data_IF_159970077302
#
_entry.id   IF_159970077302
#
_cell.length_a   1.000
_cell.length_b   1.000
_cell.length_c   1.000
_cell.angle_alpha   90.00
_cell.angle_beta   90.00
_cell.angle_gamma   90.00
#
_symmetry.space_group_name_H-M   'P 1'
#
loop_
_entity.id
_entity.type
_entity.pdbx_description
1 polymer ?
#
# COMPACT_ATOMS: atom_id res chain seq x y z
N UNK A 1 -11.20 -1.63 2.36
CA UNK A 1 -10.82 -1.66 1.18
C UNK A 1 -9.08 -1.29 1.03
N UNK A 2 -8.35 -2.11 0.24
CA UNK A 2 -7.16 -1.56 0.17
C UNK A 2 -6.41 -0.28 -0.68
N UNK A 3 -6.00 0.53 -0.25
CA UNK A 3 -5.68 2.31 -1.24
C UNK A 3 -4.06 1.45 -1.88
N UNK A 4 -4.94 0.94 -2.74
CA UNK A 4 -3.52 0.92 -4.09
C UNK A 4 -2.93 1.95 -4.85
N UNK A 5 -4.41 2.70 -5.63
CA UNK A 5 -4.20 3.79 -6.74
C UNK A 5 -4.44 5.55 -5.84
N UNK A 6 -5.36 5.53 -4.93
CA UNK A 6 -5.84 6.60 -4.05
C UNK A 6 -4.46 7.51 -4.09
N UNK A 7 -3.80 7.03 -2.77
CA UNK A 7 -2.56 7.48 -2.30
C UNK A 7 -1.85 8.91 -3.35
N UNK A 8 -1.70 8.06 -4.75
CA UNK A 8 -0.42 8.44 -5.69
C UNK A 8 -1.54 9.80 -6.34
N UNK A 9 -2.63 9.88 -6.06
CA UNK A 9 -3.63 11.06 -6.76
C UNK A 9 -2.94 12.41 -6.19
N UNK A 10 -3.25 13.40 -7.18
CA UNK A 10 -3.22 15.17 -6.14
C UNK A 10 -3.92 15.46 -5.31
N UNK A 11 -3.60 16.29 -4.61
CA UNK A 11 -4.43 16.95 -3.59
C UNK A 11 -4.75 15.55 -2.04
N UNK A 12 -3.96 14.13 -2.35
CA UNK A 12 -3.28 13.50 -1.40
C UNK A 12 -2.28 13.20 -0.66
N UNK A 13 -2.44 13.05 0.57
CA UNK A 13 -1.54 12.79 1.78
C UNK A 13 -1.45 11.50 2.51
N UNK A 14 -0.37 11.42 3.57
CA UNK A 14 -0.79 10.41 4.63
C UNK A 14 -0.01 11.05 5.33
N UNK A 15 -0.64 10.85 6.32
CA UNK A 15 -0.09 11.73 7.86
C UNK A 15 0.05 10.16 9.15
N UNK A 16 0.91 10.48 9.66
CA UNK A 16 0.55 9.53 11.16
C UNK A 16 -0.24 10.44 11.96
N UNK A 17 -0.38 9.55 13.22
CA UNK A 17 -1.30 10.42 14.71
C UNK A 17 -0.75 11.39 15.00
N UNK A 18 0.25 11.87 14.60
CA UNK A 18 0.92 13.00 15.49
C UNK A 18 1.15 14.27 13.97
N UNK A 19 0.27 13.78 13.26
CA UNK A 19 -0.20 14.99 12.21
C UNK A 19 0.99 15.21 11.07
N UNK A 20 2.12 14.09 10.92
CA UNK A 20 3.44 14.73 9.89
C UNK A 20 3.28 13.53 8.95
N UNK A 21 3.44 13.59 8.01
CA UNK A 21 4.18 12.82 6.85
C UNK A 21 5.38 11.93 6.87
N UNK A 22 5.41 11.13 6.59
CA UNK A 22 6.39 10.02 6.97
C UNK A 22 7.01 9.10 5.62
N UNK A 23 6.17 9.63 3.85
CA UNK A 23 6.82 8.58 3.51
C UNK A 23 6.29 9.51 1.74
N UNK A 24 6.73 8.71 0.72
CA UNK A 24 6.32 9.05 -0.40
C UNK A 24 5.17 8.29 -0.63
N UNK A 25 3.72 8.76 -0.61
CA UNK A 25 2.54 7.97 -0.71
C UNK A 25 2.33 7.44 -2.20
N UNK A 26 3.20 8.10 -3.01
CA UNK A 26 2.69 7.34 -4.78
C UNK A 26 3.45 5.90 -4.44
N UNK A 27 4.47 5.37 -3.64
CA UNK A 27 5.68 4.53 -3.55
C UNK A 27 4.39 2.98 -4.01
N UNK A 28 4.86 1.85 -3.90
CA UNK A 28 4.27 0.46 -3.98
C UNK A 28 3.58 -0.13 -2.53
N UNK A 29 2.76 0.08 -2.13
CA UNK A 29 2.06 -0.66 -1.01
C UNK A 29 2.94 -1.54 0.05
N UNK A 30 3.78 -2.15 -0.89
CA UNK A 30 4.73 -2.73 0.37
C UNK A 30 5.46 -1.57 0.76
N UNK A 31 6.47 -0.53 -0.07
CA UNK A 31 7.08 0.17 0.82
C UNK A 31 6.41 1.12 1.76
N UNK A 32 5.07 1.39 1.00
CA UNK A 32 4.45 2.42 2.18
C UNK A 32 4.22 2.00 3.44
N UNK A 33 3.56 0.39 3.37
CA UNK A 33 3.47 -0.07 4.54
C UNK A 33 4.81 -0.09 5.49
N UNK A 34 6.33 -0.63 4.67
CA UNK A 34 7.55 -0.92 6.13
C UNK A 34 7.37 0.05 6.00
N UNK A 35 7.46 1.71 5.20
CA UNK A 35 7.70 3.37 5.99
C UNK A 35 6.80 3.73 7.47
N UNK A 36 5.42 2.92 7.15
CA UNK A 36 4.27 3.40 8.16
C UNK A 36 4.59 2.27 9.72
N UNK A 37 5.32 1.27 9.12
CA UNK A 37 5.35 -0.16 10.70
C UNK A 37 7.10 1.05 10.99
N UNK A 38 7.70 1.49 10.26
CA UNK A 38 9.22 2.47 10.76
C UNK A 38 8.35 3.87 11.67
N UNK A 39 7.78 4.33 11.05
CA UNK A 39 7.05 5.29 11.72
C UNK A 39 6.30 5.32 12.84
N UNK A 40 5.99 4.29 13.27
CA UNK A 40 5.20 4.10 13.81
C UNK A 40 6.14 3.79 15.41
N UNK A 41 5.00 4.55 16.71
CA UNK A 41 5.94 4.69 17.74
C UNK A 41 5.37 3.49 18.78
N UNK A 42 5.93 2.47 19.82
CA UNK A 42 6.19 1.84 20.44
C UNK A 42 4.61 2.42 21.20
N UNK A 43 4.19 0.92 21.42
CA UNK A 43 2.57 1.08 21.91
C UNK A 43 1.07 1.73 21.89
N UNK A 44 1.51 2.32 20.52
CA UNK A 44 0.57 2.85 19.54
C UNK A 44 -0.02 1.74 18.23
N UNK A 45 -1.29 2.21 18.01
CA UNK A 45 -1.74 1.25 16.99
C UNK A 45 -0.92 1.37 15.38
N UNK A 46 -0.71 0.71 15.17
CA UNK A 46 0.51 0.73 13.70
C UNK A 46 -1.10 1.49 12.43
N UNK A 47 -1.14 3.05 12.73
CA UNK A 47 -2.16 3.52 12.08
C UNK A 47 -1.48 4.94 10.63
N UNK A 48 -2.15 4.93 9.74
CA UNK A 48 -1.86 6.78 8.98
C UNK A 48 -3.29 7.16 8.23
N UNK A 49 -3.33 8.15 8.29
CA UNK A 49 -4.58 8.85 7.85
C UNK A 49 -4.30 9.46 6.53
N UNK A 50 -5.13 9.16 5.80
CA UNK A 50 -4.90 9.84 3.63
C UNK A 50 -6.12 11.00 4.29
N UNK A 51 -4.96 12.36 3.98
CA UNK A 51 -5.90 13.84 3.93
C UNK A 51 -5.87 13.88 2.91
N UNK A 52 -7.44 14.56 2.01
CA UNK A 52 -7.60 15.17 1.18
C UNK A 52 -8.52 16.36 1.24
N UNK A 53 -8.71 17.48 0.09
CA UNK A 53 -9.57 18.15 0.29
C UNK A 53 -11.07 17.98 -0.54
N UNK A 54 -11.81 18.75 -0.84
CA UNK A 54 -13.07 18.45 -1.70
C UNK A 54 -13.41 18.03 -2.52
N UNK A 55 -12.39 18.74 -3.33
CA UNK A 55 -12.04 19.37 -5.17
C UNK A 55 -11.56 17.52 -5.28
N UNK A 56 -10.40 17.38 -4.35
CA UNK A 56 -9.49 16.03 -5.01
C UNK A 56 -10.77 14.81 -4.56
N UNK A 57 -11.15 14.99 -3.73
CA UNK A 57 -12.19 13.67 -3.03
C UNK A 57 -13.39 13.57 -4.41
N UNK A 58 -13.62 14.63 -4.82
CA UNK A 58 -14.88 14.61 -5.51
C UNK A 58 -14.37 13.92 -7.04
N UNK A 59 -13.02 14.68 -7.01
CA UNK A 59 -12.57 14.46 -8.93
C UNK A 59 -12.18 12.46 -8.74
N UNK A 60 -11.49 12.09 -7.56
CA UNK A 60 -10.53 10.79 -7.81
C UNK A 60 -11.30 9.85 -6.34
N UNK A 61 -12.09 10.29 -6.03
CA UNK A 61 -12.88 9.36 -4.40
C UNK A 61 -11.28 9.00 -3.48
N UNK A 62 -11.21 8.26 -2.23
CA UNK A 62 -10.74 8.31 -1.90
C UNK A 62 -10.74 6.76 -0.79
N UNK A 63 -10.22 5.70 -1.08
CA UNK A 63 -10.66 4.24 -0.87
C UNK A 63 -11.85 3.92 -1.45
N UNK A 64 -12.91 3.38 -0.50
CA UNK A 64 -14.41 2.79 -0.86
C UNK A 64 -15.19 4.00 -1.48
N UNK A 65 -14.59 5.49 -1.03
CA UNK A 65 -15.47 7.02 -1.46
C UNK A 65 -15.18 7.04 -3.08
N UNK A 66 -16.55 6.41 -3.86
CA UNK A 66 -16.64 6.86 -5.43
C UNK A 66 -16.62 8.34 -5.75
N UNK A 67 -16.12 8.90 -6.48
CA UNK A 67 -16.08 10.51 -7.07
C UNK A 67 -17.57 10.85 -7.34
N UNK A 68 -17.75 12.10 -7.47
CA UNK A 68 -18.82 12.55 -8.24
C UNK A 68 -19.18 11.98 -9.05
N UNK A 69 -20.62 11.44 -9.54
CA UNK A 69 -21.40 11.96 -8.43
C UNK A 69 -22.00 11.45 -7.66
N UNK A 70 -21.41 10.55 -7.05
CA UNK A 70 -21.66 9.59 -5.83
C UNK A 70 -21.72 9.86 -4.50
N UNK A 71 -23.07 9.79 -3.79
CA UNK A 71 -23.25 9.92 -2.31
C UNK A 71 -22.24 9.97 -1.49
N UNK A 72 -21.42 10.76 -0.52
CA UNK A 72 -20.75 10.88 0.69
C UNK A 72 -21.45 10.42 1.71
N UNK A 73 -22.95 10.37 2.16
CA UNK A 73 -23.54 10.34 3.04
C UNK A 73 -23.39 9.19 3.77
N UNK A 74 -22.98 7.75 2.91
CA UNK A 74 -22.97 6.60 3.44
C UNK A 74 -21.69 6.35 4.73
N UNK A 75 -20.70 7.16 3.68
CA UNK A 75 -19.45 7.06 4.41
C UNK A 75 -18.82 7.78 5.17
N UNK A 76 -20.20 8.79 5.45
CA UNK A 76 -19.95 9.95 6.32
C UNK A 76 -20.48 9.64 7.57
N UNK A 77 -21.92 8.71 7.32
CA UNK A 77 -22.45 8.19 8.95
C UNK A 77 -21.72 6.61 9.31
N UNK A 78 -21.20 6.01 8.63
CA UNK A 78 -20.64 5.43 8.62
C UNK A 78 -19.23 5.00 9.55
N UNK A 79 -18.48 6.48 9.64
CA UNK A 79 -17.76 6.91 10.09
C UNK A 79 -16.15 6.13 9.21
N UNK A 80 -16.51 5.72 8.28
CA UNK A 80 -15.34 5.58 7.45
C UNK A 80 -14.46 6.64 6.79
N UNK A 81 -15.71 7.69 6.38
CA UNK A 81 -14.54 8.64 5.95
C UNK A 81 -15.00 9.81 7.02
N UNK A 82 -13.95 10.40 7.58
CA UNK A 82 -14.23 11.75 8.65
C UNK A 82 -14.02 12.87 7.63
N UNK A 83 -14.91 13.84 8.19
CA UNK A 83 -14.74 15.33 7.81
C UNK A 83 -14.61 16.63 8.40
N UNK A 84 -13.78 17.50 8.39
CA UNK A 84 -14.26 18.59 8.97
C UNK A 84 -13.67 20.21 7.62
N UNK A 85 -14.54 21.06 8.42
CA UNK A 85 -14.77 22.16 7.53
C UNK A 85 -13.54 23.12 7.13
N UNK A 86 -12.50 22.83 8.38
CA UNK A 86 -10.75 23.16 8.34
C UNK A 86 -10.01 22.19 9.15
N UNK A 87 -8.97 22.36 8.69
CA UNK A 87 -7.85 21.22 9.20
C UNK A 87 -7.83 21.05 10.31
N UNK A 88 -7.39 22.21 11.55
CA UNK A 88 -7.93 21.70 12.68
C UNK A 88 -9.61 21.05 13.25
N UNK A 89 -10.48 20.71 12.62
CA UNK A 89 -11.79 20.00 13.25
C UNK A 89 -11.49 18.56 12.44
N UNK A 90 -10.30 19.10 11.39
CA UNK A 90 -10.61 17.34 10.90
C UNK A 90 -9.50 16.55 12.04
N UNK A 91 -8.75 16.76 12.15
CA UNK A 91 -7.57 16.75 13.24
C UNK A 91 -8.41 16.23 14.47
N UNK A 92 -9.66 17.26 15.23
CA UNK A 92 -9.92 16.72 15.95
C UNK A 92 -11.03 15.43 15.90
N UNK A 93 -11.69 15.36 15.24
CA UNK A 93 -12.57 14.09 14.43
C UNK A 93 -11.49 13.19 14.04
N UNK A 94 -10.50 12.79 13.94
CA UNK A 94 -9.85 11.84 13.63
C UNK A 94 -8.66 11.23 14.61
N UNK A 95 -8.47 12.87 15.82
CA UNK A 95 -7.95 12.51 16.98
C UNK A 95 -6.22 12.96 16.29
N UNK A 96 -5.79 13.33 15.44
CA UNK A 96 -4.54 13.99 14.92
C UNK A 96 -4.13 15.19 15.79
N UNK A 97 -3.03 15.25 15.36
CA UNK A 97 -2.04 16.56 16.50
C UNK A 97 -2.83 17.94 15.01
N UNK A 98 -3.76 18.88 15.93
CA UNK A 98 -4.10 19.99 14.98
C UNK A 98 -2.96 20.92 14.59
N UNK A 99 -1.60 21.25 15.68
CA UNK A 99 -1.36 22.52 14.65
C UNK A 99 0.01 21.33 14.30
N UNK A 100 0.74 20.37 14.19
CA UNK A 100 1.18 19.07 13.32
C UNK A 100 0.52 19.10 11.89
N UNK A 101 -0.46 19.04 11.87
CA UNK A 101 -1.27 18.53 10.72
C UNK A 101 -1.53 20.02 9.74
N UNK A 102 -1.80 20.87 10.15
CA UNK A 102 -2.09 22.32 9.71
C UNK A 102 -0.36 22.54 9.27
N UNK A 103 0.78 22.74 10.23
CA UNK A 103 1.98 22.83 9.77
C UNK A 103 2.24 22.03 8.30
N UNK A 104 2.12 20.60 8.16
CA UNK A 104 2.26 20.01 7.32
C UNK A 104 2.00 20.05 6.01
N UNK A 105 0.79 20.50 6.10
CA UNK A 105 -0.15 20.70 4.74
C UNK A 105 -0.05 22.27 4.63
N UNK A 106 0.50 23.22 5.16
CA UNK A 106 0.81 24.69 4.87
C UNK A 106 2.38 24.31 3.76
N UNK A 107 3.48 23.47 4.62
CA UNK A 107 4.77 22.91 4.22
C UNK A 107 4.49 22.41 2.52
N UNK A 108 3.58 21.22 2.95
CA UNK A 108 3.33 20.79 0.89
C UNK A 108 2.89 21.17 0.53
N UNK A 109 1.50 22.52 0.66
CA UNK A 109 1.17 22.86 -0.21
C UNK A 109 1.72 24.36 -0.65
N UNK A 110 2.77 24.89 -0.23
CA UNK A 110 3.85 25.66 -0.70
C UNK A 110 4.38 24.85 -2.02
N UNK A 111 5.21 23.81 -2.17
CA UNK A 111 6.09 22.89 -2.81
C UNK A 111 5.05 22.27 -4.14
N UNK A 112 3.81 22.17 -3.74
CA UNK A 112 3.00 21.43 -4.28
C UNK A 112 1.94 22.73 -5.43
N UNK A 113 2.43 23.74 -5.26
CA UNK A 113 1.36 25.10 -6.10
C UNK A 113 2.42 24.59 -6.99
N UNK A 114 4.11 24.60 -7.21
CA UNK A 114 5.19 24.27 -8.36
C UNK A 114 5.02 22.09 -9.06
N UNK A 115 4.00 21.95 -8.28
CA UNK A 115 3.80 20.55 -8.50
C UNK A 115 4.99 19.47 -8.29
N UNK A 116 5.76 20.21 -6.97
CA UNK A 116 6.87 19.05 -6.33
C UNK A 116 6.43 18.51 -4.87
N UNK A 117 7.43 17.85 -4.38
CA UNK A 117 7.32 17.32 -3.43
C UNK A 117 9.13 17.09 -2.88
N UNK A 118 9.83 17.88 -2.49
CA UNK A 118 10.70 17.71 -2.30
C UNK A 118 10.87 16.83 -0.73
N UNK A 119 10.47 16.79 -0.04
CA UNK A 119 10.37 15.60 1.41
C UNK A 119 10.06 14.30 0.84
N UNK A 120 9.45 14.04 -0.13
CA UNK A 120 9.32 12.81 -0.49
C UNK A 120 9.56 12.20 -1.68
N UNK A 121 9.66 13.31 -2.90
CA UNK A 121 9.63 13.01 -4.08
C UNK A 121 8.38 12.50 -4.31
N UNK A 122 7.05 12.83 -4.12
CA UNK A 122 5.60 12.19 -4.40
C UNK A 122 5.50 12.33 -5.97
N UNK A 123 5.77 11.49 -7.23
CA UNK A 123 5.27 11.58 -8.47
C UNK A 123 6.93 11.95 -9.38
N UNK A 124 8.41 11.82 -8.57
CA UNK A 124 9.34 11.59 -9.02
C UNK A 124 9.29 10.49 -9.84
N UNK A 125 8.88 9.45 -9.65
CA UNK A 125 8.65 7.79 -10.16
C UNK A 125 8.10 7.65 -11.36
N UNK A 126 8.45 6.63 -12.20
CA UNK A 126 7.57 6.50 -13.16
C UNK A 126 5.94 5.36 -12.79
N UNK A 127 6.54 4.52 -11.88
CA UNK A 127 5.67 4.20 -10.77
C UNK A 127 4.28 4.66 -10.54
N UNK A 128 4.86 5.77 -9.85
CA UNK A 128 3.85 7.36 -8.77
C UNK A 128 3.11 7.27 -10.19
N UNK A 129 3.61 8.36 -11.40
CA UNK A 129 3.18 9.09 -12.43
C UNK A 129 1.91 7.56 -12.84
N UNK A 130 2.20 6.92 -13.40
CA UNK A 130 1.08 5.94 -14.01
C UNK A 130 -0.04 5.91 -12.81
N UNK A 131 0.05 6.18 -11.34
CA UNK A 131 -1.02 5.99 -10.90
C UNK A 131 -1.66 7.71 -10.65
N UNK A 132 -1.24 8.25 -11.02
CA UNK A 132 -1.76 9.95 -10.83
C UNK A 132 -2.56 10.38 -11.50
N UNK A 133 -2.97 12.07 -11.63
CA UNK A 133 -3.96 12.23 -13.20
C UNK A 133 -2.72 12.47 -14.01
N UNK A 134 -2.86 11.84 -15.33
CA UNK A 134 -2.28 12.64 -16.49
C UNK A 134 -2.42 13.39 -17.19
N UNK A 135 -3.67 13.73 -16.93
CA UNK A 135 -4.06 15.18 -17.11
C UNK A 135 -3.96 16.67 -16.03
N UNK A 136 -3.31 16.29 -15.05
CA UNK A 136 -2.72 17.26 -14.53
C UNK A 136 -1.28 17.25 -14.39
N UNK A 137 -0.86 18.93 -14.29
CA UNK A 137 0.45 18.96 -14.59
C UNK A 137 1.13 20.36 -13.48
N UNK A 138 2.32 20.07 -13.64
CA UNK A 138 3.38 19.78 -14.55
C UNK A 138 3.62 17.98 -13.64
N UNK A 139 3.36 17.81 -12.40
CA UNK A 139 3.30 16.59 -11.76
C UNK A 139 2.19 15.94 -11.41
N UNK A 140 1.48 15.09 -11.86
CA UNK A 140 0.49 14.15 -11.74
C UNK A 140 -0.13 13.60 -11.00
N UNK A 141 1.03 13.53 -9.69
CA UNK A 141 0.50 13.03 -8.50
C UNK A 141 0.73 14.44 -7.29
N UNK A 142 0.97 15.54 -7.43
CA UNK A 142 1.23 17.06 -7.05
C UNK A 142 -0.06 17.76 -7.06
N UNK A 143 -0.61 18.06 -6.07
CA UNK A 143 -1.46 19.57 -6.09
C UNK A 143 -1.68 19.50 -4.96
N UNK A 144 -1.77 21.09 -4.22
CA UNK A 144 -1.95 21.55 -2.84
C UNK A 144 -3.44 21.07 -2.61
N UNK A 145 -3.63 20.94 -1.33
CA UNK A 145 -4.85 20.02 -0.40
C UNK A 145 -5.28 21.68 0.73
N UNK A 146 -6.34 22.92 0.09
CA UNK A 146 -6.39 23.67 0.38
C UNK A 146 -8.04 24.45 0.78
N UNK A 147 -8.90 23.62 -0.43
CA UNK A 147 -10.58 24.29 -0.68
C UNK A 147 -11.54 23.28 0.31
N UNK A 148 -11.45 23.32 1.87
CA UNK A 148 -12.31 22.60 2.65
C UNK A 148 -13.80 22.58 2.23
N UNK A 149 -14.38 21.73 2.26
CA UNK A 149 -14.25 20.93 3.19
C UNK A 149 -13.08 19.82 3.38
N UNK A 150 -12.23 19.77 4.47
CA UNK A 150 -11.12 18.62 4.26
C UNK A 150 -11.50 17.16 4.84
N UNK A 151 -11.20 16.08 4.51
CA UNK A 151 -11.98 14.86 4.65
C UNK A 151 -10.59 13.91 5.31
N UNK A 152 -10.65 12.66 5.75
CA UNK A 152 -9.90 11.67 6.40
C UNK A 152 -10.40 10.35 6.34
N UNK A 153 -9.19 9.55 6.05
CA UNK A 153 -9.87 7.97 6.25
C UNK A 153 -8.58 7.41 6.89
N UNK A 154 -8.60 6.65 8.37
CA UNK A 154 -7.83 5.69 8.81
C UNK A 154 -7.47 4.32 7.57
N UNK A 155 -5.96 4.79 7.51
CA UNK A 155 -6.00 3.44 7.11
C UNK A 155 -4.82 2.50 8.23
N UNK A 156 -5.54 1.15 7.96
CA UNK A 156 -4.50 0.18 8.84
C UNK A 156 -3.45 -0.87 8.01
N UNK A 157 -2.56 -1.37 8.78
CA UNK A 157 -1.82 -2.63 7.78
C UNK A 157 -3.26 -3.46 7.56
N UNK A 158 -2.79 -4.24 6.18
CA UNK A 158 -3.37 -5.04 5.67
C UNK A 158 -2.62 -6.21 5.09
N UNK A 159 -2.52 -7.94 5.09
CA UNK A 159 -1.53 -8.34 4.14
C UNK A 159 -2.56 -8.88 3.16
N UNK A 160 -1.66 -9.19 2.21
CA UNK A 160 -2.60 -10.29 1.12
C UNK A 160 -1.55 -11.02 0.64
N UNK A 161 -1.14 -12.04 2.42
CA UNK A 161 -0.12 -13.07 2.06
C UNK A 161 0.74 -13.38 2.69
N UNK A 162 1.86 -14.11 3.59
CA UNK A 162 3.12 -13.95 4.48
C UNK A 162 4.17 -14.41 2.75
N UNK A 163 5.24 -14.01 3.50
CA UNK A 163 6.32 -14.76 2.72
C UNK A 163 6.83 -15.82 3.07
N UNK A 164 7.02 -15.92 4.44
CA UNK A 164 7.64 -17.04 5.10
C UNK A 164 6.67 -17.97 5.47
N UNK A 165 8.20 -19.34 4.78
CA UNK A 165 6.87 -20.48 4.45
C UNK A 165 7.62 -21.45 4.85
N UNK A 166 7.62 -22.93 4.33
CA UNK A 166 8.63 -23.99 3.96
C UNK A 166 9.40 -23.78 3.25
N UNK A 167 10.73 -23.77 3.67
CA UNK A 167 12.20 -24.16 2.77
C UNK A 167 12.07 -25.17 1.49
N UNK A 168 12.36 -25.19 0.60
CA UNK A 168 12.03 -25.67 -0.81
C UNK A 168 13.29 -25.93 -1.45
N UNK A 169 13.96 -26.60 -2.21
CA UNK A 169 14.69 -26.66 -3.56
C UNK A 169 14.18 -26.10 -4.34
N UNK A 170 14.87 -26.23 -5.84
CA UNK A 170 14.33 -25.96 -7.17
C UNK A 170 13.52 -27.01 -7.76
N UNK A 171 13.15 -27.78 -7.18
CA UNK A 171 11.98 -28.85 -7.28
C UNK A 171 10.90 -28.81 -6.54
N UNK A 172 10.88 -28.09 -5.50
CA UNK A 172 9.67 -27.39 -4.69
C UNK A 172 9.51 -28.55 -3.72
N UNK A 173 10.48 -29.29 -3.42
CA UNK A 173 10.72 -30.28 -2.10
C UNK A 173 10.77 -29.78 -1.12
N UNK A 174 9.71 -29.95 -0.01
CA UNK A 174 10.17 -29.49 1.20
C UNK A 174 11.20 -29.97 2.10
N UNK A 175 11.67 -29.18 2.64
CA UNK A 175 13.50 -29.79 3.05
C UNK A 175 13.53 -29.88 4.47
N UNK A 176 13.48 -30.90 5.37
CA UNK A 176 14.28 -30.83 7.11
C UNK A 176 15.11 -29.71 7.43
N UNK A 177 15.04 -30.10 8.28
CA UNK A 177 15.83 -29.16 9.06
C UNK A 177 17.77 -29.22 8.63
N UNK A 178 17.85 -30.04 8.26
CA UNK A 178 19.28 -30.61 7.90
C UNK A 178 19.35 -30.04 6.34
N UNK A 179 18.09 -29.53 5.77
CA UNK A 179 18.18 -29.01 3.60
C UNK A 179 18.31 -30.29 3.47
N UNK A 180 17.56 -31.45 3.64
CA UNK A 180 17.24 -32.48 2.98
C UNK A 180 16.16 -33.09 2.87
N UNK A 181 15.66 -33.08 1.30
CA UNK A 181 14.26 -32.99 0.92
C UNK A 181 13.79 -34.48 1.65
N UNK A 182 12.29 -33.97 1.81
CA UNK A 182 11.85 -35.37 2.68
C UNK A 182 10.88 -35.17 1.66
N UNK A 183 11.07 -36.91 1.53
CA UNK A 183 10.19 -37.51 0.76
C UNK A 183 8.81 -37.20 0.14
N UNK A 184 8.54 -37.49 -0.94
CA UNK A 184 6.70 -37.05 -1.08
C UNK A 184 5.76 -35.79 -0.41
N UNK A 185 7.05 -34.88 -0.23
CA UNK A 185 6.57 -33.35 0.11
C UNK A 185 6.81 -32.18 -0.56
N UNK A 186 5.94 -31.70 -0.67
CA UNK A 186 6.09 -30.59 -1.73
C UNK A 186 5.22 -29.15 -1.17
N UNK A 187 5.87 -27.86 -1.51
CA UNK A 187 5.78 -27.04 -1.23
C UNK A 187 5.29 -25.68 -2.27
N UNK A 188 4.10 -25.13 -2.71
CA UNK A 188 4.04 -24.29 -3.46
C UNK A 188 3.09 -23.02 -3.54
N UNK A 189 3.41 -21.57 -3.30
CA UNK A 189 2.83 -20.46 -3.64
C UNK A 189 3.10 -20.06 -1.80
N UNK A 190 1.71 -19.74 -1.12
CA UNK A 190 2.14 -19.09 0.10
C UNK A 190 2.59 -19.97 0.79
N UNK A 191 2.49 -21.19 0.68
CA UNK A 191 3.24 -22.42 1.53
C UNK A 191 5.14 -22.41 1.83
N UNK A 192 5.44 -21.80 0.51
CA UNK A 192 6.70 -22.25 0.09
C UNK A 192 7.05 -20.64 0.34
N UNK A 193 8.48 -21.10 0.86
CA UNK A 193 8.86 -19.51 1.47
C UNK A 193 9.23 -18.58 0.37
N UNK A 194 9.16 -17.29 0.06
CA UNK A 194 9.02 -16.93 -1.49
C UNK A 194 10.33 -16.64 -1.67
N UNK A 195 10.90 -17.11 -2.89
CA UNK A 195 12.25 -16.63 -3.96
C UNK A 195 12.37 -15.23 -3.72
N UNK A 196 11.83 -14.28 -2.90
CA UNK A 196 11.79 -13.05 -3.15
C UNK A 196 12.34 -12.50 -1.48
N UNK A 197 12.29 -13.03 -0.78
CA UNK A 197 12.57 -12.92 0.39
C UNK A 197 12.05 -12.20 1.05
N UNK A 198 10.55 -11.89 1.33
CA UNK A 198 9.99 -10.53 1.67
C UNK A 198 9.87 -9.47 0.75
N UNK A 199 10.10 -9.28 -0.04
CA UNK A 199 10.18 -8.11 -0.76
C UNK A 199 8.90 -8.35 -2.42
N UNK A 200 8.74 -6.84 -2.35
CA UNK A 200 7.57 -6.99 -3.75
C UNK A 200 8.23 -6.53 -4.93
N UNK A 201 9.18 -7.15 -5.97
CA UNK A 201 9.96 -6.59 -7.02
C UNK A 201 8.48 -6.19 -8.03
N UNK A 202 7.53 -6.57 -7.69
CA UNK A 202 6.26 -6.18 -8.54
C UNK A 202 4.81 -6.89 -8.45
N UNK A 203 3.74 -6.92 -10.05
CA UNK A 203 2.65 -6.98 -9.32
C UNK A 203 2.88 -8.79 -9.93
N UNK A 204 2.11 -9.56 -9.28
CA UNK A 204 1.83 -10.66 -9.72
C UNK A 204 2.84 -11.61 -9.26
N UNK A 205 4.06 -10.87 -8.10
CA UNK A 205 5.01 -11.76 -7.97
C UNK A 205 4.64 -13.26 -6.38
N UNK A 206 3.15 -12.98 -6.04
CA UNK A 206 2.73 -14.03 -5.52
C UNK A 206 2.27 -15.20 -6.51
N UNK A 207 1.18 -14.86 -7.42
CA UNK A 207 0.62 -16.06 -8.50
C UNK A 207 2.07 -16.44 -9.48
N UNK A 208 2.69 -15.99 -9.76
CA UNK A 208 3.74 -16.40 -11.12
C UNK A 208 4.56 -17.61 -9.91
N UNK A 209 5.48 -17.30 -9.52
CA UNK A 209 6.19 -17.97 -8.71
C UNK A 209 5.06 -19.70 -8.09
N UNK A 210 4.16 -19.02 -7.66
CA UNK A 210 3.42 -20.16 -7.35
C UNK A 210 2.81 -21.40 -8.58
N UNK A 211 2.06 -20.64 -9.59
CA UNK A 211 1.78 -21.50 -10.89
C UNK A 211 3.25 -21.72 -11.24
N UNK A 212 4.57 -21.41 -11.66
CA UNK A 212 5.93 -22.11 -11.79
C UNK A 212 6.31 -22.99 -10.90
N UNK A 213 6.51 -23.35 -9.70
CA UNK A 213 6.64 -24.24 -8.50
C UNK A 213 5.78 -25.39 -8.72
N UNK A 214 4.60 -24.98 -8.82
CA UNK A 214 3.18 -26.13 -9.00
C UNK A 214 3.73 -26.73 -9.90
N UNK A 215 3.89 -26.20 -11.35
CA UNK A 215 4.09 -26.66 -12.25
C UNK A 215 5.57 -27.68 -11.98
N UNK A 216 6.65 -26.90 -11.61
CA UNK A 216 7.74 -27.77 -11.76
C UNK A 216 7.67 -28.98 -10.52
N UNK A 217 6.99 -29.05 -9.27
CA UNK A 217 6.20 -30.08 -8.31
C UNK A 217 5.77 -31.25 -8.98
N UNK A 218 4.82 -30.87 -9.99
CA UNK A 218 4.03 -31.68 -10.79
C UNK A 218 5.35 -32.75 -11.90
N UNK A 219 5.73 -32.00 -12.22
CA UNK A 219 6.98 -32.66 -13.66
C UNK A 219 7.84 -33.80 -12.80
N UNK A 220 8.47 -32.94 -11.71
CA UNK A 220 9.10 -33.82 -10.78
C UNK A 220 8.53 -34.97 -10.52
N UNK A 221 7.44 -34.93 -9.67
CA UNK A 221 6.53 -35.96 -9.39
C UNK A 221 6.47 -37.04 -10.25
N UNK A 222 6.07 -36.56 -11.53
CA UNK A 222 5.76 -37.69 -12.39
C UNK A 222 6.91 -38.32 -13.08
N UNK A 223 8.41 -37.80 -13.24
CA UNK A 223 9.18 -38.15 -13.32
C UNK A 223 9.81 -39.41 -12.42
N UNK A 224 9.67 -38.55 -11.41
CA UNK A 224 9.74 -40.00 -10.23
C UNK A 224 9.16 -41.16 -10.06
N UNK A 225 7.42 -40.55 -10.20
CA UNK A 225 7.01 -42.44 -10.56
C UNK A 225 7.10 -42.93 -11.49
N UNK A 226 7.69 -42.40 -12.72
CA UNK A 226 7.75 -43.28 -13.87
C UNK A 226 9.20 -44.31 -13.47
N UNK A 227 10.16 -43.23 -12.61
CA UNK A 227 11.61 -44.46 -12.41
C UNK A 227 11.15 -45.28 -11.05
N UNK A 228 10.24 -44.94 -10.39
CA UNK A 228 9.72 -46.37 -9.26
C UNK A 228 9.13 -47.47 -10.09
N UNK A 229 7.71 -47.10 -11.14
CA UNK A 229 7.36 -48.23 -12.22
C UNK A 229 8.49 -48.99 -13.02
N UNK A 230 9.88 -48.63 -13.41
CA UNK A 230 10.76 -49.08 -14.14
C UNK A 230 11.94 -49.56 -13.43
N UNK A 231 12.15 -49.59 -11.35
CA UNK A 231 12.50 -50.36 -11.24
C UNK A 231 12.16 -51.47 -10.35
#
# INVERSE_FOLDING_TARGET
MPHFIDRAKPGVIAVTADGVRFANEGNSYHDFVQAMVKAAKPGREIAAFLITDHRSLRRYGLGCVAPFPMPLGHHLSSGYLKRGATLAELARVTGIDAMSLEATVAAFNADAALGQDPSFGKGSRAYNRYQGDALHGPNPCVAPIKDGPFYAIKMVIGDLGTYAGIRTDEHARALDAQGQPIEGLYAAGNDMASIMGGNYPGAGITLGPALTFGYIAGRHLAERAKQRSAA
#
